data_IF_908737220344
#
_entry.id   IF_908737220344
#
_cell.length_a   1.000
_cell.length_b   1.000
_cell.length_c   1.000
_cell.angle_alpha   90.00
_cell.angle_beta   90.00
_cell.angle_gamma   90.00
#
_symmetry.space_group_name_H-M   'P 1'
#
loop_
_entity.id
_entity.type
_entity.pdbx_description
1 polymer ?
#
# COMPACT_ATOMS: atom_id res chain seq x y z
N UNK A 1 6.60 11.71 9.64
CA UNK A 1 7.02 10.28 10.10
C UNK A 1 6.58 9.72 11.33
N UNK A 2 7.96 9.96 11.95
CA UNK A 2 8.43 9.59 13.49
C UNK A 2 7.20 10.05 14.22
N UNK A 3 6.36 10.59 14.00
CA UNK A 3 5.23 10.91 14.79
C UNK A 3 4.09 10.51 14.45
N UNK A 4 3.94 10.28 13.55
CA UNK A 4 3.00 9.45 12.62
C UNK A 4 2.91 7.80 13.16
N UNK A 5 4.13 7.29 12.99
CA UNK A 5 4.46 5.99 13.54
C UNK A 5 3.96 5.75 15.13
N UNK A 6 4.49 6.75 15.80
CA UNK A 6 4.03 6.71 17.29
C UNK A 6 2.59 6.92 17.39
N UNK A 7 1.60 7.96 16.69
CA UNK A 7 0.67 7.80 16.90
C UNK A 7 -0.30 6.71 16.17
N UNK A 8 0.06 6.14 15.38
CA UNK A 8 -0.75 5.06 14.74
C UNK A 8 0.05 3.66 15.77
N UNK A 9 0.77 3.56 16.03
CA UNK A 9 1.21 2.62 17.09
C UNK A 9 1.94 1.16 15.94
N UNK A 10 1.61 1.25 14.62
CA UNK A 10 2.07 0.37 13.63
C UNK A 10 3.42 0.89 13.49
N UNK A 11 4.39 -0.18 12.69
CA UNK A 11 5.78 0.12 12.17
C UNK A 11 5.33 0.03 10.84
N UNK A 12 5.71 0.94 10.18
CA UNK A 12 6.03 0.90 8.63
C UNK A 12 7.21 -0.03 8.14
N UNK A 13 6.62 -0.89 6.56
CA UNK A 13 7.45 -1.85 6.22
C UNK A 13 7.97 -0.07 5.43
N UNK A 14 7.81 0.21 4.90
CA UNK A 14 9.17 1.26 4.28
C UNK A 14 8.70 3.56 5.24
N UNK A 15 9.70 3.87 4.90
CA UNK A 15 8.94 5.09 5.05
C UNK A 15 10.70 5.81 4.95
N UNK A 16 10.57 7.14 3.41
CA UNK A 16 11.49 7.45 3.28
C UNK A 16 10.95 9.21 2.88
N UNK A 17 11.64 9.73 2.89
CA UNK A 17 11.75 11.24 2.30
C UNK A 17 12.19 11.64 0.72
N UNK A 18 11.13 12.55 -0.04
CA UNK A 18 11.74 12.85 -1.35
C UNK A 18 13.12 13.42 -1.23
N UNK A 19 13.72 12.79 -2.17
CA UNK A 19 15.16 13.42 -2.17
C UNK A 19 16.00 12.02 -1.79
N UNK A 20 15.97 11.57 -1.01
CA UNK A 20 16.71 9.93 -0.71
C UNK A 20 16.63 9.36 -1.33
N UNK A 21 18.13 8.66 -1.99
CA UNK A 21 18.68 7.76 -2.86
C UNK A 21 18.23 6.50 -2.32
N UNK A 22 17.69 5.49 -3.30
CA UNK A 22 17.34 4.54 -2.81
C UNK A 22 18.11 3.47 -4.48
N UNK A 23 18.12 2.17 -4.31
CA UNK A 23 18.32 1.15 -4.82
C UNK A 23 17.01 0.32 -5.55
N UNK A 24 16.68 0.36 -6.86
CA UNK A 24 16.05 -0.61 -7.21
C UNK A 24 16.45 -1.56 -7.89
N UNK A 25 16.59 -2.78 -8.18
CA UNK A 25 17.15 -4.19 -8.95
C UNK A 25 19.21 -3.04 -8.78
N UNK A 26 19.60 -2.86 -9.56
CA UNK A 26 20.91 -2.76 -10.05
C UNK A 26 20.74 -0.85 -10.53
N UNK A 27 20.10 -0.32 -10.02
CA UNK A 27 19.93 1.33 -10.79
C UNK A 27 19.94 1.98 -9.05
N UNK A 28 20.86 3.16 -9.50
CA UNK A 28 20.35 4.00 -7.62
C UNK A 28 19.31 5.01 -8.38
N UNK A 29 18.65 5.62 -7.89
CA UNK A 29 16.98 6.12 -7.98
C UNK A 29 17.14 7.57 -6.91
N UNK A 30 16.33 8.08 -7.41
CA UNK A 30 16.30 8.97 -6.20
C UNK A 30 14.53 8.94 -5.74
N UNK A 31 14.30 9.17 -4.41
CA UNK A 31 12.69 9.29 -4.58
C UNK A 31 12.05 10.54 -4.85
N UNK A 32 11.14 10.42 -5.70
CA UNK A 32 10.49 11.54 -6.08
C UNK A 32 9.28 12.11 -5.38
N UNK A 33 9.53 11.23 -4.22
CA UNK A 33 8.60 11.78 -2.91
C UNK A 33 8.50 11.10 -1.42
N UNK A 34 7.91 11.46 -0.60
CA UNK A 34 7.90 11.36 0.64
C UNK A 34 6.57 10.20 1.15
N UNK A 35 6.80 9.25 1.42
CA UNK A 35 5.81 8.23 1.75
C UNK A 35 5.94 7.62 3.31
N UNK A 36 5.17 6.60 4.05
CA UNK A 36 4.84 6.24 4.69
C UNK A 36 4.33 4.85 4.42
N UNK A 37 4.53 3.54 4.12
CA UNK A 37 4.14 2.23 3.93
C UNK A 37 4.18 1.42 4.83
N UNK A 38 2.95 0.37 4.73
CA UNK A 38 2.92 -0.38 5.40
C UNK A 38 2.27 -1.76 4.18
N UNK A 39 3.07 -2.76 4.20
CA UNK A 39 2.33 -3.58 2.83
C UNK A 39 2.98 -4.73 3.72
N UNK A 40 2.71 -5.94 2.92
CA UNK A 40 3.32 -7.47 3.09
C UNK A 40 4.71 -7.91 1.99
N UNK A 41 5.28 -8.63 2.20
CA UNK A 41 6.47 -8.97 1.64
C UNK A 41 5.40 -9.69 0.15
N UNK A 42 6.38 -9.71 -1.11
CA UNK A 42 5.76 -10.30 -2.28
C UNK A 42 6.04 -11.93 -1.90
N UNK A 43 4.54 -12.19 -2.47
CA UNK A 43 4.28 -13.72 -1.78
C UNK A 43 3.23 -14.27 -2.96
N UNK A 44 3.62 -15.44 -3.56
CA UNK A 44 3.05 -15.94 -4.70
C UNK A 44 1.92 -16.66 -4.23
N UNK A 45 0.63 -15.97 -4.50
CA UNK A 45 -0.66 -16.69 -3.79
C UNK A 45 -1.86 -16.82 -5.08
N UNK A 46 -2.83 -17.96 -4.34
CA UNK A 46 -3.99 -18.13 -5.33
C UNK A 46 -5.19 -17.13 -4.57
N UNK A 47 -4.61 -16.45 -3.36
CA UNK A 47 -6.00 -15.84 -2.76
C UNK A 47 -5.06 -14.25 -2.34
N UNK A 48 -5.49 -13.58 -3.40
CA UNK A 48 -4.44 -12.18 -3.36
C UNK A 48 -5.46 -11.22 -1.99
N UNK A 49 -6.51 -12.21 -2.42
CA UNK A 49 -7.67 -10.82 -1.28
C UNK A 49 -7.04 -10.87 0.39
N UNK A 50 -6.62 -12.13 0.37
CA UNK A 50 -6.10 -12.75 1.89
C UNK A 50 -4.70 -11.72 2.21
N UNK A 51 -3.89 -11.18 1.51
CA UNK A 51 -3.20 -9.95 1.56
C UNK A 51 -3.95 -8.21 2.09
N UNK A 52 -4.83 -8.17 1.37
CA UNK A 52 -5.14 -7.15 1.23
C UNK A 52 -6.45 -7.12 2.82
N UNK A 53 -6.66 -7.87 2.76
CA UNK A 53 -7.50 -8.13 4.94
C UNK A 53 -6.45 -8.16 5.64
N UNK A 54 -5.25 -8.21 5.13
CA UNK A 54 -4.50 -8.61 6.34
C UNK A 54 -3.67 -6.90 6.58
N UNK A 55 -3.57 -6.07 5.49
CA UNK A 55 -3.32 -5.13 5.55
C UNK A 55 -4.27 -4.29 5.88
N UNK A 56 -5.67 -4.14 5.99
CA UNK A 56 -6.91 -3.54 6.11
C UNK A 56 -7.36 -3.68 7.38
N UNK A 57 -6.90 -5.19 7.93
CA UNK A 57 -7.16 -5.79 9.43
C UNK A 57 -6.14 -4.57 10.32
N UNK A 58 -4.82 -4.73 9.96
CA UNK A 58 -4.71 -3.57 10.87
C UNK A 58 -4.56 -2.24 11.26
N UNK A 59 -4.73 -1.52 9.94
CA UNK A 59 -4.82 -0.30 9.62
C UNK A 59 -6.59 -0.29 10.22
N UNK A 60 -7.52 -0.92 10.04
CA UNK A 60 -9.01 -0.68 10.16
C UNK A 60 -9.47 0.25 11.45
N UNK A 61 -8.87 0.21 12.66
CA UNK A 61 -8.39 0.79 14.10
C UNK A 61 -7.96 2.39 14.13
N UNK A 62 -7.56 2.54 12.83
CA UNK A 62 -6.25 3.61 12.65
C UNK A 62 -7.00 4.60 11.98
N UNK A 63 -7.98 4.60 11.03
CA UNK A 63 -9.04 5.60 9.94
C UNK A 63 -8.97 7.01 11.13
N UNK A 64 -9.23 7.20 11.71
CA UNK A 64 -8.72 8.45 12.17
C UNK A 64 -8.11 9.35 12.56
N UNK A 65 -6.56 8.27 12.89
CA UNK A 65 -5.66 9.38 12.85
C UNK A 65 -4.90 8.99 11.49
N UNK A 66 -5.64 8.12 10.26
CA UNK A 66 -4.97 8.50 8.97
C UNK A 66 -5.35 9.67 8.08
N UNK A 67 -6.63 10.24 8.66
CA UNK A 67 -7.42 11.38 8.41
C UNK A 67 -7.06 12.41 8.92
N UNK A 68 -6.99 12.49 10.06
CA UNK A 68 -6.09 13.54 10.93
C UNK A 68 -4.87 14.15 10.29
N UNK A 69 -4.00 13.12 10.09
CA UNK A 69 -2.75 13.41 9.56
C UNK A 69 -3.09 14.03 7.98
N UNK A 70 -3.78 12.81 6.65
CA UNK A 70 -4.37 13.09 5.66
C UNK A 70 -4.58 14.71 5.62
N UNK A 71 -5.39 15.11 6.09
CA UNK A 71 -6.14 16.38 6.24
C UNK A 71 -5.03 17.40 6.42
N UNK A 72 -4.34 17.34 7.82
CA UNK A 72 -3.11 18.42 8.08
C UNK A 72 -2.26 18.29 6.88
N UNK A 73 -1.77 17.47 6.01
CA UNK A 73 -0.45 17.80 5.43
C UNK A 73 -0.74 17.65 4.28
N UNK A 74 -1.99 17.72 3.66
CA UNK A 74 -2.86 17.34 2.54
C UNK A 74 -2.20 16.37 1.44
N UNK A 75 -2.17 14.77 2.13
CA UNK A 75 -1.84 13.66 1.84
C UNK A 75 -2.83 12.68 1.20
N UNK A 76 -2.46 12.36 0.33
CA UNK A 76 -2.91 10.75 -0.58
C UNK A 76 -2.77 9.67 0.29
N UNK A 77 -3.72 8.92 0.22
CA UNK A 77 -3.83 7.26 0.66
C UNK A 77 -4.12 6.62 -0.63
N UNK A 78 -3.47 6.29 -0.48
CA UNK A 78 -3.28 4.69 -1.75
C UNK A 78 -3.31 3.34 -1.41
N UNK A 79 -4.42 2.24 -1.35
CA UNK A 79 -3.74 0.79 -1.24
C UNK A 79 -3.35 -0.03 -2.83
N UNK A 80 -2.45 -0.14 -2.53
CA UNK A 80 -1.64 -0.11 -3.72
C UNK A 80 -1.18 -1.50 -3.64
N UNK A 81 -1.53 -2.58 -5.00
CA UNK A 81 -1.95 -3.78 -5.33
C UNK A 81 -0.92 -4.50 -6.65
N UNK A 82 0.24 -5.06 -6.19
CA UNK A 82 0.91 -5.96 -7.47
C UNK A 82 0.42 -6.64 -8.10
N UNK A 83 -0.35 -7.30 -9.16
CA UNK A 83 -0.42 -8.35 -9.45
C UNK A 83 0.51 -8.86 -10.73
N UNK A 84 0.98 -9.64 -10.67
CA UNK A 84 1.64 -10.40 -11.44
C UNK A 84 1.56 -12.12 -12.39
N UNK A 85 1.11 -12.17 -13.49
CA UNK A 85 -0.47 -13.14 -14.26
C UNK A 85 1.61 -14.44 -14.95
N UNK A 86 1.16 -15.10 -13.99
CA UNK A 86 2.19 -16.37 -14.27
C UNK A 86 0.85 -17.54 -15.22
N UNK A 87 1.55 -17.42 -16.63
CA UNK A 87 0.38 -17.85 -17.63
C UNK A 87 -0.46 -17.49 -17.64
N UNK A 88 -1.38 -17.77 -18.95
CA UNK A 88 -2.59 -17.12 -19.57
C UNK A 88 -3.57 -17.54 -18.62
N UNK A 89 -4.08 -17.89 -17.38
CA UNK A 89 -4.69 -18.12 -16.05
C UNK A 89 -5.36 -16.58 -16.01
N UNK A 90 -6.76 -16.12 -16.26
CA UNK A 90 -6.99 -15.20 -15.54
C UNK A 90 -7.64 -15.58 -14.08
N UNK A 91 -7.18 -14.65 -13.23
CA UNK A 91 -7.60 -14.96 -11.83
C UNK A 91 -8.01 -13.55 -11.80
N UNK A 92 -9.16 -13.44 -10.21
CA UNK A 92 -10.23 -12.75 -9.96
C UNK A 92 -9.25 -11.77 -9.01
N UNK A 93 -9.58 -11.13 -8.60
CA UNK A 93 -9.19 -10.12 -7.46
C UNK A 93 -10.53 -9.09 -7.10
N UNK A 94 -11.06 -9.85 -5.68
CA UNK A 94 -11.73 -9.20 -5.20
C UNK A 94 -12.03 -8.28 -4.05
N UNK A 95 -12.36 -7.16 -4.17
CA UNK A 95 -12.42 -6.09 -2.95
C UNK A 95 -14.13 -5.97 -2.48
N UNK A 96 -13.66 -7.02 -1.36
CA UNK A 96 -14.58 -7.01 -0.58
C UNK A 96 -14.98 -5.38 0.21
N UNK A 97 -16.59 -5.22 0.96
CA UNK A 97 -17.51 -4.26 1.69
C UNK A 97 -16.26 -3.58 2.27
N UNK A 98 -16.00 -4.34 3.43
CA UNK A 98 -14.92 -3.53 4.04
C UNK A 98 -13.35 -3.26 3.98
N UNK A 99 -12.91 -3.52 2.64
CA UNK A 99 -11.79 -2.68 2.14
C UNK A 99 -12.43 -2.00 1.30
N UNK A 100 -13.50 -1.50 0.67
CA UNK A 100 -13.84 -0.28 -0.28
C UNK A 100 -14.43 0.40 0.78
N UNK A 101 -15.02 -0.08 2.01
CA UNK A 101 -15.34 0.93 2.93
C UNK A 101 -14.04 1.45 3.90
N UNK A 102 -12.93 0.93 4.21
CA UNK A 102 -11.83 1.43 4.30
C UNK A 102 -11.17 2.55 3.54
N UNK A 103 -11.25 2.37 1.94
CA UNK A 103 -10.73 3.28 1.13
C UNK A 103 -11.46 4.25 1.20
N UNK A 104 -12.65 4.19 1.33
CA UNK A 104 -13.64 5.50 1.60
C UNK A 104 -13.02 6.40 2.96
N UNK A 105 -13.45 5.34 3.66
CA UNK A 105 -13.34 6.48 4.82
C UNK A 105 -12.04 7.01 4.55
N UNK A 106 -10.87 6.54 4.43
CA UNK A 106 -9.85 7.51 4.49
C UNK A 106 -9.81 8.05 2.79
N UNK A 107 -10.77 8.22 2.38
CA UNK A 107 -10.64 9.29 0.84
C UNK A 107 -9.20 8.64 -0.02
N UNK A 108 -9.41 7.48 -0.10
CA UNK A 108 -8.33 7.03 -1.16
C UNK A 108 -8.11 6.21 -1.64
N UNK A 109 -7.21 6.37 -2.86
CA UNK A 109 -7.54 5.32 -4.37
C UNK A 109 -6.85 3.90 -3.95
N UNK A 110 -7.23 2.99 -4.96
CA UNK A 110 -6.98 1.99 -5.21
C UNK A 110 -5.79 2.21 -6.74
N UNK A 111 -4.81 1.46 -6.50
CA UNK A 111 -3.41 1.59 -7.62
C UNK A 111 -3.55 -0.13 -7.89
N UNK A 112 -3.06 -0.88 -8.84
CA UNK A 112 -3.09 -1.60 -9.87
C UNK A 112 -1.70 -1.67 -10.46
N UNK A 113 -0.52 -2.48 -9.69
CA UNK A 113 0.56 -2.45 -11.08
C UNK A 113 0.04 -3.85 -11.78
N UNK A 114 -0.50 -3.94 -12.68
CA UNK A 114 -0.12 -5.14 -12.97
C UNK A 114 1.32 -5.87 -14.33
N UNK A 115 1.95 -6.45 -14.24
CA UNK A 115 2.90 -7.08 -14.83
C UNK A 115 2.22 -8.25 -15.58
N UNK A 116 3.09 -8.35 -16.82
CA UNK A 116 2.56 -9.66 -17.77
C UNK A 116 4.04 -10.03 -17.54
N UNK A 117 4.16 -11.39 -17.22
CA UNK A 117 5.08 -12.30 -17.31
C UNK A 117 5.11 -12.61 -18.92
N UNK A 118 5.84 -11.51 -19.53
CA UNK A 118 5.96 -12.31 -21.37
C UNK A 118 7.12 -12.30 -21.51
N UNK A 119 7.71 -13.32 -21.55
CA UNK A 119 8.90 -14.26 -21.35
C UNK A 119 9.92 -13.96 -20.27
#
# INVERSE_FOLDING_TARGET
MEEFTREIGIIPTEAYRKGEECIRGKTKHIRFETAWEYGLDYKMTNHPEEQIHTIINTLYNSIEIIKKYKDNYNLKCKLVTVICFNRQQTRELVMNNKVIEFVNQVNGEFEFDIYNDND
#
